data_IF_392146253126
#
_entry.id   IF_392146253126
#
_cell.length_a   1.000
_cell.length_b   1.000
_cell.length_c   1.000
_cell.angle_alpha   90.00
_cell.angle_beta   90.00
_cell.angle_gamma   90.00
#
_symmetry.space_group_name_H-M   'P 1'
#
loop_
_entity.id
_entity.type
_entity.pdbx_description
1 polymer ?
#
# COMPACT_ATOMS: atom_id res chain seq x y z
N UNK A 1 13.60 25.75 -16.32
CA UNK A 1 12.24 24.79 -17.21
C UNK A 1 13.21 23.23 -16.93
N UNK A 2 14.10 23.04 -16.89
CA UNK A 2 15.09 21.83 -17.33
C UNK A 2 14.59 21.20 -15.88
N UNK A 3 15.21 22.22 -14.21
CA UNK A 3 15.18 21.20 -13.24
C UNK A 3 13.22 20.78 -12.89
N UNK A 4 12.45 20.63 -12.69
CA UNK A 4 11.33 20.46 -12.90
C UNK A 4 11.27 19.64 -13.86
N UNK A 5 11.86 19.33 -15.28
CA UNK A 5 11.66 17.82 -15.91
C UNK A 5 12.69 16.51 -15.33
N UNK A 6 13.76 16.97 -14.49
CA UNK A 6 14.61 16.18 -13.86
C UNK A 6 13.76 15.38 -12.31
N UNK A 7 13.69 16.79 -12.16
CA UNK A 7 13.21 16.19 -10.56
C UNK A 7 11.77 15.64 -10.30
N UNK A 8 10.69 15.95 -11.39
CA UNK A 8 9.55 15.30 -11.41
C UNK A 8 9.57 13.62 -11.22
N UNK A 9 10.45 12.85 -12.58
CA UNK A 9 10.87 11.90 -12.42
C UNK A 9 11.61 11.02 -10.96
N UNK A 10 13.03 12.16 -10.96
CA UNK A 10 13.58 11.66 -9.51
C UNK A 10 12.48 11.27 -8.52
N UNK A 11 11.70 12.47 -7.87
CA UNK A 11 11.01 12.00 -6.66
C UNK A 11 9.60 11.59 -7.25
N UNK A 12 9.38 10.98 -8.11
CA UNK A 12 8.66 9.84 -8.57
C UNK A 12 8.87 8.78 -8.02
N UNK A 13 10.01 8.21 -8.54
CA UNK A 13 10.45 6.75 -8.19
C UNK A 13 11.04 7.04 -6.45
N UNK A 14 11.51 8.18 -6.20
CA UNK A 14 11.90 7.83 -4.28
C UNK A 14 10.40 7.85 -3.98
N UNK A 15 9.16 8.79 -4.13
CA UNK A 15 7.99 8.29 -3.69
C UNK A 15 7.51 6.50 -3.65
N UNK A 16 7.33 5.96 -4.70
CA UNK A 16 7.12 4.35 -4.86
C UNK A 16 8.54 3.80 -3.94
N UNK A 17 9.18 4.51 -3.60
CA UNK A 17 9.88 3.27 -2.89
C UNK A 17 9.91 3.60 -1.49
N UNK A 18 9.65 4.81 -1.03
CA UNK A 18 9.23 4.91 0.52
C UNK A 18 7.76 4.32 0.93
N UNK A 19 6.61 4.31 -0.01
CA UNK A 19 5.48 3.64 0.12
C UNK A 19 5.60 2.11 0.25
N UNK A 20 6.55 1.26 -0.40
CA UNK A 20 6.90 0.06 -0.45
C UNK A 20 7.65 -0.28 0.78
N UNK A 21 8.45 0.70 1.65
CA UNK A 21 9.07 0.32 2.59
C UNK A 21 7.75 0.64 3.78
N UNK A 22 6.88 1.56 3.69
CA UNK A 22 5.90 1.74 4.24
C UNK A 22 4.79 0.80 4.74
N UNK A 23 4.55 0.07 3.58
CA UNK A 23 3.73 -0.54 2.97
C UNK A 23 4.43 -2.69 3.89
N UNK A 24 5.41 -2.48 3.93
CA UNK A 24 6.18 -3.83 4.68
C UNK A 24 6.50 -3.23 6.27
N UNK A 25 6.92 -2.17 6.36
CA UNK A 25 6.93 -1.79 8.21
C UNK A 25 5.50 -1.60 9.01
N UNK A 26 4.51 -1.48 8.08
CA UNK A 26 2.95 -1.62 8.58
C UNK A 26 2.34 -3.13 8.75
N UNK A 27 2.50 -3.82 7.73
CA UNK A 27 2.26 -5.06 8.02
C UNK A 27 3.03 -6.27 8.84
N UNK A 28 5.05 -5.68 9.59
CA UNK A 28 5.62 -6.13 10.46
C UNK A 28 4.66 -5.26 11.73
N UNK A 29 4.21 -4.47 11.76
CA UNK A 29 4.26 -3.72 12.88
C UNK A 29 2.43 -4.28 13.58
N UNK A 30 1.60 -4.59 12.33
CA UNK A 30 0.03 -5.67 12.48
C UNK A 30 0.47 -6.45 13.32
N UNK A 31 1.67 -7.49 12.29
CA UNK A 31 2.23 -8.78 13.25
C UNK A 31 2.57 -8.83 14.77
N UNK A 32 3.05 -7.86 15.10
CA UNK A 32 3.69 -7.86 16.23
C UNK A 32 2.83 -6.99 16.98
N UNK A 33 1.91 -6.26 17.18
CA UNK A 33 0.60 -5.32 17.94
C UNK A 33 -0.22 -7.09 18.12
N UNK A 34 -0.54 -7.68 17.55
CA UNK A 34 -1.61 -8.99 17.33
C UNK A 34 -0.83 -10.06 18.31
N UNK A 35 0.86 -10.26 18.59
CA UNK A 35 1.32 -10.69 18.90
C UNK A 35 1.11 -10.49 20.34
N UNK A 36 1.73 -9.09 20.60
CA UNK A 36 1.56 -8.19 21.74
C UNK A 36 0.06 -8.75 22.91
N UNK A 37 -0.74 -8.63 22.01
CA UNK A 37 -2.13 -8.21 22.66
C UNK A 37 -2.34 -9.97 22.87
N UNK A 38 -2.02 -10.66 22.04
CA UNK A 38 -1.90 -12.13 22.73
C UNK A 38 -1.28 -12.29 24.22
N UNK A 39 -0.37 -12.09 24.11
CA UNK A 39 0.90 -12.09 25.00
C UNK A 39 -0.12 -11.78 26.21
N UNK A 40 -0.79 -10.36 26.23
CA UNK A 40 -1.17 -9.39 27.42
C UNK A 40 -2.42 -9.66 27.39
N UNK A 41 -3.50 -10.52 26.60
CA UNK A 41 -4.56 -11.16 27.01
C UNK A 41 -4.48 -12.97 27.84
N UNK A 42 -3.61 -13.06 27.29
CA UNK A 42 -2.77 -14.20 28.05
C UNK A 42 -2.84 -14.34 29.43
N UNK A 43 -1.86 -13.11 29.44
CA UNK A 43 -1.61 -12.74 31.03
C UNK A 43 -2.84 -12.28 31.98
N UNK A 44 -3.82 -11.49 31.27
CA UNK A 44 -4.61 -10.82 31.96
C UNK A 44 -6.14 -11.57 32.40
N UNK A 45 -6.37 -12.61 31.15
CA UNK A 45 -7.41 -13.23 31.22
C UNK A 45 -9.04 -12.05 30.31
N UNK A 46 -8.07 -10.97 30.12
CA UNK A 46 -9.31 -10.32 29.30
C UNK A 46 -8.96 -9.83 28.21
N UNK A 47 -9.01 -11.11 27.14
CA UNK A 47 -9.45 -11.46 25.74
C UNK A 47 -10.25 -10.13 24.61
N UNK A 48 -11.78 -10.01 25.65
CA UNK A 48 -12.46 -9.08 24.97
C UNK A 48 -11.86 -7.13 25.02
N UNK A 49 -11.37 -7.23 25.87
CA UNK A 49 -10.72 -6.04 25.58
C UNK A 49 -9.64 -5.75 24.79
N UNK A 50 -8.66 -6.05 25.16
CA UNK A 50 -7.63 -6.37 24.51
C UNK A 50 -7.49 -6.89 23.07
N UNK A 51 -8.58 -7.51 22.64
CA UNK A 51 -9.06 -7.87 21.17
C UNK A 51 -9.60 -6.61 20.45
N UNK A 52 -10.40 -5.96 21.54
CA UNK A 52 -11.34 -4.53 20.78
C UNK A 52 -9.99 -3.43 20.51
N UNK A 53 -9.19 -3.44 21.54
CA UNK A 53 -8.10 -2.39 21.03
C UNK A 53 -7.04 -2.49 19.91
N UNK A 54 -6.89 -3.85 19.84
CA UNK A 54 -6.17 -4.38 18.89
C UNK A 54 -7.33 -4.33 17.12
N UNK A 55 -8.44 -4.20 17.35
CA UNK A 55 -9.14 -4.30 16.35
C UNK A 55 -9.25 -2.75 15.91
N UNK A 56 -9.30 -1.93 16.55
CA UNK A 56 -9.32 -0.44 16.98
C UNK A 56 -7.56 -0.13 16.08
N UNK A 57 -6.96 -0.43 16.33
CA UNK A 57 -5.20 -0.35 15.88
C UNK A 57 -5.51 -0.93 14.51
N UNK A 58 -5.69 -2.23 13.97
CA UNK A 58 -5.93 -2.88 12.55
C UNK A 58 -6.94 -1.87 11.67
N UNK A 59 -8.19 -1.23 12.35
CA UNK A 59 -8.81 -0.42 11.50
C UNK A 59 -8.09 1.32 11.05
N UNK A 60 -7.20 1.46 11.99
CA UNK A 60 -6.30 2.57 11.90
C UNK A 60 -5.39 2.49 10.77
N UNK A 61 -5.13 1.41 10.81
CA UNK A 61 -4.14 1.29 9.77
C UNK A 61 -4.44 0.81 8.26
N UNK A 62 -5.25 -0.29 8.41
CA UNK A 62 -6.28 -0.69 7.07
C UNK A 62 -6.54 0.92 6.35
N UNK A 63 -7.36 1.91 7.23
CA UNK A 63 -7.30 3.15 6.81
C UNK A 63 -6.68 4.04 6.29
N UNK A 64 -5.14 4.05 7.20
CA UNK A 64 -4.33 4.78 6.20
C UNK A 64 -3.29 4.06 5.37
N UNK A 65 -3.45 2.73 5.46
CA UNK A 65 -2.90 1.67 3.51
C UNK A 65 -4.11 2.26 2.92
N UNK A 66 -5.61 2.53 3.09
CA UNK A 66 -6.36 2.83 1.98
C UNK A 66 -6.26 4.05 1.05
N UNK A 67 -5.97 5.13 2.61
CA UNK A 67 -5.62 6.60 2.34
C UNK A 67 -4.45 6.48 1.40
N UNK A 68 -3.38 6.01 1.75
CA UNK A 68 -2.02 5.67 0.48
C UNK A 68 -2.56 5.66 -0.59
N UNK A 69 -2.73 4.38 -0.32
CA UNK A 69 -3.26 3.46 -2.13
C UNK A 69 -3.84 4.51 -2.86
N UNK A 70 -5.08 5.20 -2.23
CA UNK A 70 -5.54 6.60 -3.00
C UNK A 70 -4.84 7.46 -3.84
N UNK A 71 -3.69 8.41 -2.90
CA UNK A 71 -2.95 9.14 -3.15
C UNK A 71 -1.80 8.62 -4.08
N UNK A 72 -1.61 7.48 -4.03
CA UNK A 72 -0.68 6.66 -4.77
C UNK A 72 -1.57 6.78 -6.40
N UNK A 73 -2.56 6.00 -6.55
CA UNK A 73 -3.67 5.92 -7.58
C UNK A 73 -3.51 7.77 -8.66
N UNK A 74 -3.72 8.42 -7.40
CA UNK A 74 -4.20 9.88 -8.10
C UNK A 74 -2.43 10.54 -8.72
N UNK A 75 -1.34 9.43 -7.93
CA UNK A 75 -0.22 10.50 -8.69
C UNK A 75 -0.13 9.22 -10.06
N UNK A 76 -0.26 8.27 -10.11
CA UNK A 76 0.20 7.29 -10.97
C UNK A 76 -0.98 7.31 -12.41
N UNK A 77 -1.96 7.99 -11.91
CA UNK A 77 -2.99 8.96 -12.77
C UNK A 77 -2.10 9.79 -13.86
N UNK A 78 -0.76 9.94 -13.70
CA UNK A 78 -0.08 10.38 -14.97
C UNK A 78 0.15 9.61 -16.05
N UNK A 79 0.27 10.27 -16.47
CA UNK A 79 -0.26 9.38 -18.18
C UNK A 79 0.23 8.14 -18.52
N UNK A 80 -0.45 6.91 -19.14
CA UNK A 80 -0.02 6.03 -19.64
C UNK A 80 0.89 4.53 -18.73
N UNK A 81 0.05 3.26 -18.54
CA UNK A 81 0.34 2.15 -18.63
C UNK A 81 -0.71 1.60 -18.43
N UNK A 82 -1.93 1.19 -18.76
CA UNK A 82 -2.62 0.53 -18.88
C UNK A 82 -2.74 -0.06 -20.68
N UNK A 83 -1.68 -0.48 -21.33
CA UNK A 83 -1.21 -0.99 -22.86
C UNK A 83 -2.66 -2.54 -22.61
N UNK A 84 -3.52 -2.46 -22.93
CA UNK A 84 -4.58 -3.28 -23.63
C UNK A 84 -3.76 -3.92 -24.79
N UNK A 85 -2.91 -5.49 -24.32
CA UNK A 85 -2.81 -5.69 -25.34
C UNK A 85 -3.84 -6.91 -26.01
N UNK A 86 -4.45 -6.36 -26.42
CA UNK A 86 -5.45 -6.78 -27.12
C UNK A 86 -6.03 -6.50 -28.44
N UNK A 87 -4.78 -6.01 -29.16
CA UNK A 87 -4.78 -5.92 -30.66
C UNK A 87 -3.95 -6.24 -31.82
N UNK A 88 -3.60 -7.48 -31.24
CA UNK A 88 -1.83 -8.26 -32.33
C UNK A 88 -2.88 -9.69 -33.06
N UNK A 89 -4.10 -9.56 -32.86
CA UNK A 89 -4.28 -11.21 -32.74
C UNK A 89 -4.88 -11.16 -34.13
N UNK A 90 -5.87 -10.01 -34.77
CA UNK A 90 -6.81 -10.10 -36.00
C UNK A 90 -5.93 -9.83 -37.46
N UNK A 91 -4.49 -9.36 -37.50
CA UNK A 91 -3.82 -8.88 -38.77
C UNK A 91 -3.10 -10.44 -39.24
N UNK A 92 -3.30 -11.27 -38.61
CA UNK A 92 -2.50 -12.59 -39.03
C UNK A 92 -3.32 -13.20 -40.32
N UNK A 93 -4.94 -13.19 -40.59
CA UNK A 93 -5.44 -13.66 -41.43
C UNK A 93 -5.79 -13.28 -42.76
N UNK A 94 -5.09 -12.40 -42.91
CA UNK A 94 -5.30 -11.83 -44.55
C UNK A 94 -3.77 -11.61 -45.51
N UNK A 95 -2.91 -12.69 -44.79
CA UNK A 95 -1.76 -13.20 -46.47
C UNK A 95 -1.25 -14.11 -46.34
#
# INVERSE_FOLDING_TARGET
PQVLRNILPATGNEFVINIKDTAVLSVIGVADLFFQGNAASGANFQFFQTFTIVGIMYLVMTFVITRILRVVERKMDGPSAYVKVEELTEEGKES
#
